data_IF_157170888982
#
_entry.id   IF_157170888982
#
_cell.length_a   1.000
_cell.length_b   1.000
_cell.length_c   1.000
_cell.angle_alpha   90.00
_cell.angle_beta   90.00
_cell.angle_gamma   90.00
#
_symmetry.space_group_name_H-M   'P 1'
#
loop_
_entity.id
_entity.type
_entity.pdbx_description
1 polymer ?
#
# COMPACT_ATOMS: atom_id res chain seq x y z
N UNK A 1 0.21 -16.15 -13.20
CA UNK A 1 -0.18 -14.87 -13.42
C UNK A 1 -0.65 -13.89 -12.13
N UNK A 2 -0.45 -13.31 -11.53
CA UNK A 2 -1.15 -12.03 -10.86
C UNK A 2 -1.83 -11.20 -10.96
N UNK A 3 -2.96 -10.85 -10.19
CA UNK A 3 -3.17 -9.34 -10.74
C UNK A 3 -3.11 -8.59 -9.79
N UNK A 4 -2.71 -7.31 -10.70
CA UNK A 4 -2.39 -5.84 -9.33
C UNK A 4 -3.76 -5.49 -9.77
N UNK A 5 -4.14 -4.79 -8.28
CA UNK A 5 -4.90 -3.83 -8.24
C UNK A 5 -4.61 -2.62 -7.50
N UNK A 6 -5.59 -1.31 -8.27
CA UNK A 6 -5.74 -0.42 -7.58
C UNK A 6 -6.25 0.16 -6.25
N UNK A 7 -6.31 0.33 -5.37
CA UNK A 7 -7.20 1.13 -4.32
C UNK A 7 -6.82 2.33 -3.87
N UNK A 8 -7.54 3.03 -3.21
CA UNK A 8 -7.45 4.07 -2.09
C UNK A 8 -8.16 3.91 -0.63
N UNK A 9 -7.04 4.46 0.09
CA UNK A 9 -7.75 4.23 1.66
C UNK A 9 -7.35 5.78 2.59
N UNK A 10 -7.92 5.46 3.35
CA UNK A 10 -7.24 7.08 4.61
C UNK A 10 -6.33 5.97 5.21
N UNK A 11 -5.78 6.77 5.75
CA UNK A 11 -4.75 6.21 7.34
C UNK A 11 -4.40 7.69 7.73
N UNK A 12 -4.17 7.25 9.13
CA UNK A 12 -3.61 8.48 10.25
C UNK A 12 -2.70 8.64 10.74
N UNK A 13 -1.51 9.33 9.73
CA UNK A 13 -0.18 8.70 10.18
C UNK A 13 0.19 10.88 10.92
N UNK A 14 1.48 10.52 12.31
CA UNK A 14 1.32 11.75 12.57
C UNK A 14 0.60 12.79 13.08
N UNK A 15 -0.75 12.70 13.29
CA UNK A 15 -1.64 13.57 13.48
C UNK A 15 -2.69 13.88 12.31
N UNK A 16 -1.54 13.48 10.92
CA UNK A 16 -2.09 14.06 9.71
C UNK A 16 -3.23 12.83 9.17
N UNK A 17 -4.13 13.24 8.52
CA UNK A 17 -5.34 12.12 7.88
C UNK A 17 -4.82 11.99 6.37
N UNK A 18 -4.10 11.33 5.75
CA UNK A 18 -3.95 10.76 4.84
C UNK A 18 -4.71 9.91 3.58
N UNK A 19 -4.62 10.42 2.24
CA UNK A 19 -5.34 9.25 1.67
C UNK A 19 -4.08 8.76 0.40
N UNK A 20 -4.23 7.44 0.67
CA UNK A 20 -3.39 6.64 0.45
C UNK A 20 -3.95 6.34 -1.10
N UNK A 21 -3.13 6.47 -2.62
CA UNK A 21 -4.07 5.42 -3.33
C UNK A 21 -2.36 4.38 -3.89
N UNK A 22 -2.86 3.24 -3.70
CA UNK A 22 -1.83 2.08 -3.64
C UNK A 22 -1.99 1.08 -4.93
N UNK A 23 -1.71 0.39 -5.19
CA UNK A 23 -1.76 -0.82 -5.82
C UNK A 23 -0.75 -2.11 -4.77
N UNK A 24 -2.08 -3.30 -4.83
CA UNK A 24 -1.92 -4.26 -4.29
C UNK A 24 -1.55 -5.58 -4.69
N UNK A 25 -0.23 -5.99 -4.70
CA UNK A 25 -0.20 -7.47 -5.27
C UNK A 25 0.29 -8.93 -4.63
N UNK A 26 -0.62 -9.57 -4.44
CA UNK A 26 -0.15 -10.75 -4.02
C UNK A 26 0.25 -11.69 -5.29
N UNK A 27 1.15 -11.87 -4.97
CA UNK A 27 2.17 -13.02 -5.62
C UNK A 27 1.27 -14.87 -5.75
N UNK A 28 1.43 -15.21 -6.79
CA UNK A 28 1.02 -16.51 -6.78
C UNK A 28 1.71 -18.05 -5.84
N UNK A 29 1.03 -18.77 -5.70
CA UNK A 29 2.03 -19.61 -5.14
C UNK A 29 2.75 -20.92 -5.77
N UNK A 30 3.97 -21.25 -5.14
CA UNK A 30 4.50 -22.49 -6.35
C UNK A 30 5.57 -22.12 -6.86
N UNK A 31 5.58 -20.92 -6.64
CA UNK A 31 7.05 -20.83 -7.02
C UNK A 31 8.25 -21.56 -6.43
N UNK A 32 8.59 -22.09 -7.70
CA UNK A 32 9.87 -22.69 -7.23
C UNK A 32 10.84 -22.51 -6.39
N UNK A 33 11.20 -21.32 -6.62
CA UNK A 33 12.64 -21.07 -5.00
C UNK A 33 11.90 -21.50 -3.33
N UNK A 34 11.00 -21.42 -3.68
CA UNK A 34 10.70 -21.89 -1.97
C UNK A 34 10.55 -20.73 -0.94
N UNK A 35 10.52 -19.31 -1.94
CA UNK A 35 10.19 -18.34 -1.13
C UNK A 35 8.62 -18.24 -0.86
N UNK A 36 7.94 -18.76 -2.21
CA UNK A 36 6.38 -18.76 -1.59
C UNK A 36 5.56 -17.50 -2.15
N UNK A 37 4.58 -17.35 -1.13
CA UNK A 37 3.65 -16.17 -1.69
C UNK A 37 4.32 -14.78 -0.93
N UNK A 38 4.35 -13.82 -1.42
CA UNK A 38 4.24 -12.81 -0.44
C UNK A 38 3.42 -11.73 -1.24
N UNK A 39 2.59 -10.90 -0.19
CA UNK A 39 1.94 -9.27 -0.50
C UNK A 39 2.63 -8.73 -0.11
N UNK A 40 2.36 -7.18 -1.09
CA UNK A 40 2.87 -6.14 -0.54
C UNK A 40 2.16 -4.92 -1.38
N UNK A 41 2.45 -3.93 -1.31
CA UNK A 41 1.64 -2.56 -1.53
C UNK A 41 2.44 -1.48 -2.43
N UNK A 42 2.57 -0.86 -3.15
CA UNK A 42 3.27 -0.12 -4.28
C UNK A 42 2.42 1.37 -3.78
N UNK A 43 2.94 2.02 -3.10
CA UNK A 43 2.30 3.74 -2.87
C UNK A 43 2.49 4.38 -4.39
N UNK A 44 1.37 4.57 -4.84
CA UNK A 44 1.16 5.68 -5.98
C UNK A 44 1.25 6.88 -5.27
N UNK A 45 0.66 7.23 -4.85
CA UNK A 45 -0.04 8.56 -4.38
C UNK A 45 -0.19 8.74 -3.11
N UNK A 46 -0.10 10.12 -2.35
CA UNK A 46 -0.42 10.32 -1.65
C UNK A 46 -0.64 11.76 -1.05
N UNK A 47 -1.97 12.25 -0.70
CA UNK A 47 -2.48 13.39 -0.73
C UNK A 47 -3.02 13.62 0.86
N UNK A 48 -2.82 14.94 1.22
CA UNK A 48 -3.29 15.52 2.36
C UNK A 48 -4.18 16.62 2.09
N UNK A 49 -5.24 16.49 2.17
CA UNK A 49 -6.39 17.23 2.34
C UNK A 49 -6.71 17.62 0.95
N UNK A 50 -6.40 16.57 -0.31
CA UNK A 50 -6.63 16.61 -1.53
C UNK A 50 -5.59 17.25 -2.27
N UNK A 51 -4.26 17.66 -1.77
CA UNK A 51 -3.16 17.89 -1.93
C UNK A 51 -2.29 16.92 -2.15
N UNK A 52 -1.61 16.95 -3.77
CA UNK A 52 -0.60 15.82 -3.69
C UNK A 52 0.71 16.02 -3.35
N UNK A 53 1.15 15.26 -1.78
CA UNK A 53 2.08 15.69 -1.39
C UNK A 53 2.97 14.65 -1.19
N UNK A 54 2.94 13.80 -2.39
CA UNK A 54 3.56 12.41 -3.20
C UNK A 54 5.22 12.21 -2.83
N UNK A 55 6.22 13.13 -3.47
CA UNK A 55 7.32 13.73 -3.26
C UNK A 55 7.86 14.15 -1.93
N UNK A 56 7.11 14.70 -0.92
CA UNK A 56 7.34 15.48 0.23
C UNK A 56 7.56 13.96 1.43
N UNK A 57 6.64 13.15 1.19
CA UNK A 57 6.79 12.03 2.30
C UNK A 57 7.26 10.81 1.25
N UNK A 58 8.03 10.87 0.68
CA UNK A 58 8.84 9.76 0.30
C UNK A 58 9.58 8.84 1.17
N UNK A 59 10.07 9.71 1.42
CA UNK A 59 10.87 8.93 2.94
C UNK A 59 10.20 8.26 3.97
N UNK A 60 8.54 8.16 4.02
CA UNK A 60 8.12 7.66 4.44
C UNK A 60 7.09 6.28 3.75
N UNK A 61 7.45 6.11 2.93
CA UNK A 61 6.76 5.38 2.28
C UNK A 61 6.69 3.58 2.99
N UNK A 62 7.67 3.04 3.21
CA UNK A 62 8.05 2.39 4.05
C UNK A 62 6.80 2.13 5.51
N UNK A 63 6.74 3.17 5.63
CA UNK A 63 5.74 2.76 6.94
C UNK A 63 4.28 2.71 6.46
N UNK A 64 3.76 3.97 5.08
CA UNK A 64 2.80 3.90 4.60
C UNK A 64 2.55 2.27 4.29
N UNK A 65 3.25 1.71 3.53
CA UNK A 65 3.01 0.82 2.95
C UNK A 65 2.93 -0.45 4.43
N UNK A 66 3.35 -0.67 4.96
CA UNK A 66 2.86 -1.14 6.33
C UNK A 66 1.87 -0.86 6.79
N UNK A 67 1.27 0.27 7.01
CA UNK A 67 -0.28 0.54 7.69
C UNK A 67 -0.89 0.21 6.63
N UNK A 68 -1.13 0.54 5.39
CA UNK A 68 -1.88 0.63 4.36
C UNK A 68 -1.93 -1.20 4.12
N UNK A 69 -0.85 -2.46 4.20
CA UNK A 69 -1.45 -3.53 3.87
C UNK A 69 -2.20 -3.80 4.88
N UNK A 70 -1.99 -3.50 6.27
CA UNK A 70 -2.39 -4.13 7.48
C UNK A 70 -3.91 -3.55 7.48
N UNK A 71 -4.36 -2.30 7.28
CA UNK A 71 -5.69 -2.11 6.72
C UNK A 71 -6.34 -2.54 5.74
N UNK A 72 -5.22 -2.92 4.57
CA UNK A 72 -5.98 -4.13 3.47
C UNK A 72 -6.39 -5.64 4.15
N UNK A 73 -5.58 -6.13 4.33
CA UNK A 73 -5.64 -7.08 5.21
C UNK A 73 -6.46 -7.07 6.28
N UNK A 74 -7.17 -6.74 7.20
CA UNK A 74 -8.03 -6.36 7.81
C UNK A 74 -9.45 -6.41 7.57
N UNK A 75 -9.40 -5.53 6.69
CA UNK A 75 -11.03 -5.20 5.67
C UNK A 75 -11.13 -6.16 5.19
N UNK A 76 -10.21 -7.43 4.62
CA UNK A 76 -10.74 -8.64 3.73
C UNK A 76 -10.66 -8.22 2.60
N UNK A 77 -10.18 -7.04 2.01
CA UNK A 77 -10.32 -6.43 0.69
C UNK A 77 -9.49 -7.39 -0.11
#
# INVERSE_FOLDING_TARGET
>A
MYEIKSHTTDIHYNNDDLTIKYNYSKAELGYFDGTGTFEGVEILRVLLDTVDITRQVKHNFDDYEKIVLQKHIENGL
#
